data_IF_450409847692
#
_entry.id   IF_450409847692
#
_cell.length_a   1.000
_cell.length_b   1.000
_cell.length_c   1.000
_cell.angle_alpha   90.00
_cell.angle_beta   90.00
_cell.angle_gamma   90.00
#
_symmetry.space_group_name_H-M   'P 1'
#
loop_
_entity.id
_entity.type
_entity.pdbx_description
1 polymer ?
#
# COMPACT_ATOMS: atom_id res chain seq x y z
N UNK A 1 5.13 65.19 -1.28
CA UNK A 1 6.01 64.42 -0.63
C UNK A 1 4.69 63.35 -0.38
N UNK A 2 3.55 63.95 0.39
CA UNK A 2 2.84 62.45 0.92
C UNK A 2 1.96 61.74 -0.23
N UNK A 3 1.72 62.62 -1.58
CA UNK A 3 0.97 61.60 -2.44
C UNK A 3 2.35 60.46 -3.27
N UNK A 4 3.62 60.87 -2.85
CA UNK A 4 4.62 60.30 -3.26
C UNK A 4 4.83 58.31 -2.24
N UNK A 5 4.73 58.77 -0.93
CA UNK A 5 5.00 58.27 -0.01
C UNK A 5 3.76 56.82 0.03
N UNK A 6 2.06 57.66 -0.10
CA UNK A 6 1.03 56.79 -0.21
C UNK A 6 0.76 55.56 -1.05
N UNK A 7 1.56 55.98 -2.72
CA UNK A 7 2.11 55.67 -3.95
C UNK A 7 3.20 54.23 -3.36
N UNK A 8 3.93 54.53 -2.89
CA UNK A 8 4.60 54.00 -2.73
C UNK A 8 4.55 52.51 -1.42
N UNK A 9 3.86 52.89 -0.48
CA UNK A 9 3.21 52.33 0.47
C UNK A 9 1.87 51.16 0.30
N UNK A 10 1.66 51.61 -1.15
CA UNK A 10 0.63 50.78 -1.69
C UNK A 10 1.02 49.84 -2.46
N UNK A 11 2.22 50.19 -3.47
CA UNK A 11 3.20 49.04 -3.88
C UNK A 11 3.37 47.86 -3.26
N UNK A 12 4.27 48.41 -1.97
CA UNK A 12 4.65 47.46 -1.15
C UNK A 12 3.88 46.17 -1.08
N UNK A 13 2.57 47.03 -0.02
CA UNK A 13 0.98 45.91 -0.10
C UNK A 13 0.78 45.12 -1.14
N UNK A 14 0.62 46.09 -2.41
CA UNK A 14 0.40 44.92 -3.75
C UNK A 14 1.52 43.63 -3.79
N UNK A 15 2.58 44.13 -4.00
CA UNK A 15 3.67 43.29 -3.60
C UNK A 15 3.50 42.07 -2.70
N UNK A 16 2.81 42.29 -1.37
CA UNK A 16 3.09 41.30 -0.25
C UNK A 16 2.29 41.04 -0.37
N UNK A 17 0.66 41.64 -1.28
CA UNK A 17 -0.57 40.60 -1.52
C UNK A 17 -0.13 39.45 -2.58
N UNK A 18 -0.01 39.79 -3.71
CA UNK A 18 0.32 38.92 -4.67
C UNK A 18 1.75 38.10 -4.34
N UNK A 19 2.32 38.05 -2.93
CA UNK A 19 3.77 36.91 -2.97
C UNK A 19 2.61 36.03 -1.63
N UNK A 20 1.46 36.70 -0.73
CA UNK A 20 0.30 36.17 -0.14
C UNK A 20 -0.54 35.02 -0.74
N UNK A 21 -0.78 35.26 -1.86
CA UNK A 21 -1.63 34.58 -2.83
C UNK A 21 -0.91 33.67 -3.53
N UNK A 22 0.29 33.75 -3.87
CA UNK A 22 1.18 32.81 -4.36
C UNK A 22 1.13 32.21 -3.85
N UNK A 23 1.81 32.11 -2.56
CA UNK A 23 2.75 31.57 -1.29
C UNK A 23 1.09 30.48 -1.03
N UNK A 24 -0.25 31.01 -0.86
CA UNK A 24 -1.42 30.22 -0.74
C UNK A 24 -1.80 29.46 -1.90
N UNK A 25 -1.51 29.54 -2.83
CA UNK A 25 -1.83 28.63 -4.17
C UNK A 25 -0.93 27.65 -4.02
N UNK A 26 0.48 27.96 -3.81
CA UNK A 26 1.18 26.85 -3.33
C UNK A 26 1.11 25.89 -2.52
N UNK A 27 0.62 26.13 -1.50
CA UNK A 27 0.22 25.26 -0.22
C UNK A 27 -1.03 24.38 -0.80
N UNK A 28 -2.42 25.39 -1.26
CA UNK A 28 -3.32 24.30 -1.70
C UNK A 28 -3.01 23.56 -2.63
N UNK A 29 -1.98 23.63 -3.70
CA UNK A 29 -1.75 22.90 -4.43
C UNK A 29 -0.73 21.42 -3.63
N UNK A 30 -0.02 21.78 -2.73
CA UNK A 30 0.80 20.83 -2.25
C UNK A 30 -0.04 19.69 -1.60
N UNK A 31 -0.97 20.64 -0.95
CA UNK A 31 -1.79 19.61 -0.20
C UNK A 31 -2.83 18.83 -0.28
N UNK A 32 -2.77 19.63 -1.91
CA UNK A 32 -4.15 18.49 -2.58
C UNK A 32 -2.91 16.98 -3.62
N UNK A 33 -2.02 17.42 -3.74
CA UNK A 33 -0.80 16.06 -4.03
C UNK A 33 -0.60 15.27 -2.97
N UNK A 34 -0.95 15.40 -1.65
CA UNK A 34 -0.31 15.05 -0.53
C UNK A 34 -1.07 14.19 -0.34
N UNK A 35 -2.62 15.06 -0.28
CA UNK A 35 -3.80 13.75 -0.20
C UNK A 35 -3.68 12.97 -1.31
N UNK A 36 -3.40 13.11 -2.17
CA UNK A 36 -3.62 11.67 -3.91
C UNK A 36 -2.42 10.79 -3.69
N UNK A 37 -1.46 11.36 -2.57
CA UNK A 37 -0.39 10.39 -2.52
C UNK A 37 -0.93 9.20 -1.24
N UNK A 38 -1.07 10.19 0.08
CA UNK A 38 -1.30 9.74 0.99
C UNK A 38 -2.87 8.86 0.96
N UNK A 39 -3.64 8.84 0.34
CA UNK A 39 -4.92 7.83 -0.10
C UNK A 39 -4.11 6.66 -0.59
N UNK A 40 -4.25 5.47 0.31
CA UNK A 40 -3.86 4.34 -0.50
C UNK A 40 -5.04 3.43 -1.62
N UNK A 41 -6.26 4.08 -1.09
CA UNK A 41 -7.62 3.69 -2.21
C UNK A 41 -7.75 4.54 -3.47
N UNK A 42 -7.02 5.70 -3.22
CA UNK A 42 -7.26 6.48 -4.52
C UNK A 42 -6.64 6.33 -5.91
N UNK A 43 -7.86 5.72 -6.70
CA UNK A 43 -7.33 4.91 -8.27
C UNK A 43 -6.21 4.22 -8.28
N UNK A 44 -5.47 3.41 -7.12
CA UNK A 44 -4.69 2.43 -7.64
C UNK A 44 -5.39 1.41 -7.19
N UNK A 45 -5.73 0.49 -8.41
CA UNK A 45 -6.20 -1.35 -7.72
C UNK A 45 -4.58 -1.88 -7.52
N UNK A 46 -4.56 -2.16 -5.97
CA UNK A 46 -2.93 -2.78 -5.83
C UNK A 46 -3.31 -3.37 -4.36
N UNK A 47 -3.05 -4.77 -4.14
CA UNK A 47 -3.16 -5.54 -2.81
C UNK A 47 -1.75 -6.00 -2.53
N UNK A 48 -1.72 -6.54 -1.83
CA UNK A 48 -0.45 -6.82 -1.08
C UNK A 48 -0.30 -8.42 -0.12
N UNK A 49 0.84 -9.14 -0.01
CA UNK A 49 0.92 -9.97 0.59
C UNK A 49 2.00 -10.06 1.38
N UNK A 50 1.94 -10.39 2.76
CA UNK A 50 2.69 -10.46 3.73
C UNK A 50 2.67 -11.51 5.27
N UNK A 51 4.03 -12.27 5.37
CA UNK A 51 3.55 -12.56 6.73
C UNK A 51 3.09 -12.16 7.90
N UNK A 52 1.80 -12.62 8.36
CA UNK A 52 1.66 -11.83 9.84
C UNK A 52 3.02 -12.00 10.80
N UNK A 53 3.49 -13.08 11.27
CA UNK A 53 4.93 -13.06 11.60
C UNK A 53 6.08 -13.41 10.98
N UNK A 54 7.09 -12.65 10.32
CA UNK A 54 8.11 -13.09 9.65
C UNK A 54 9.18 -13.79 10.46
N UNK A 55 9.23 -13.85 11.99
CA UNK A 55 10.15 -14.17 12.55
C UNK A 55 10.14 -15.81 13.45
N UNK A 56 8.93 -15.75 13.24
CA UNK A 56 8.34 -17.15 14.10
C UNK A 56 8.82 -18.75 13.00
N UNK A 57 7.81 -19.93 13.40
CA UNK A 57 7.59 -20.86 12.55
C UNK A 57 6.46 -21.03 11.80
N UNK A 58 5.46 -19.54 12.05
CA UNK A 58 4.13 -19.37 11.22
C UNK A 58 4.08 -19.49 9.94
N UNK A 59 3.30 -20.04 9.36
CA UNK A 59 2.65 -19.88 8.09
C UNK A 59 1.66 -18.49 7.68
N UNK A 60 1.53 -18.56 8.69
CA UNK A 60 0.31 -17.69 8.88
C UNK A 60 0.68 -15.82 7.98
N UNK A 61 -0.07 -16.08 6.64
CA UNK A 61 0.00 -14.68 5.93
C UNK A 61 -1.47 -14.18 5.74
N UNK A 62 -1.56 -12.83 5.39
CA UNK A 62 -2.41 -11.34 4.57
C UNK A 62 -2.45 -11.12 3.71
N UNK A 63 -3.39 -10.82 2.84
CA UNK A 63 -3.77 -10.25 2.41
C UNK A 63 -4.55 -9.35 1.88
N UNK A 64 -4.23 -8.03 1.79
CA UNK A 64 -4.72 -6.61 2.00
C UNK A 64 -5.00 -6.24 0.86
N UNK A 65 -6.20 -5.63 0.47
CA UNK A 65 -6.95 -5.31 -0.55
C UNK A 65 -7.23 -3.62 -0.84
N UNK A 66 -6.70 -3.33 -1.58
CA UNK A 66 -7.04 -1.73 -2.05
C UNK A 66 -7.86 -1.67 -3.53
N UNK A 67 -7.88 -2.59 -4.34
CA UNK A 67 -8.32 -2.81 -5.44
C UNK A 67 -9.73 -3.29 -5.45
N UNK A 68 -10.35 -3.27 -6.55
CA UNK A 68 -11.75 -3.93 -7.09
C UNK A 68 -11.55 -5.12 -7.55
N UNK A 69 -10.62 -5.96 -7.27
CA UNK A 69 -10.88 -7.50 -7.33
C UNK A 69 -10.60 -7.91 -6.06
N UNK A 70 -11.78 -8.80 -5.64
CA UNK A 70 -12.07 -9.69 -4.45
C UNK A 70 -11.69 -11.00 -4.43
N UNK A 71 -11.88 -11.59 -5.38
CA UNK A 71 -11.25 -13.26 -5.05
C UNK A 71 -9.80 -12.89 -5.07
N UNK A 72 -9.36 -13.58 -4.34
CA UNK A 72 -8.01 -14.45 -4.50
C UNK A 72 -7.81 -16.17 -4.43
N UNK A 73 -6.66 -16.10 -5.41
CA UNK A 73 -6.29 -17.48 -5.24
C UNK A 73 -5.35 -17.84 -4.73
N UNK A 74 -5.02 -18.90 -3.74
CA UNK A 74 -3.99 -18.86 -2.90
C UNK A 74 -3.14 -20.13 -3.03
N UNK A 75 -1.87 -20.56 -3.04
CA UNK A 75 -0.87 -21.32 -3.24
C UNK A 75 -0.06 -21.68 -1.96
N UNK A 76 0.07 -22.67 -1.68
CA UNK A 76 1.26 -23.15 -0.80
C UNK A 76 2.68 -23.83 -1.37
N UNK A 77 3.39 -23.71 -1.05
CA UNK A 77 4.69 -24.69 -2.00
C UNK A 77 5.80 -25.03 -0.32
N UNK A 78 6.17 -26.55 -0.69
CA UNK A 78 7.14 -26.70 -0.60
C UNK A 78 8.34 -27.58 -1.27
N UNK A 79 9.40 -26.42 -1.14
CA UNK A 79 10.13 -26.94 -2.78
C UNK A 79 9.58 -26.18 -3.58
N UNK A 80 9.77 -27.43 -4.82
CA UNK A 80 9.78 -26.87 -6.32
C UNK A 80 8.60 -27.54 -6.96
N UNK A 81 7.89 -28.21 -6.99
CA UNK A 81 7.36 -29.44 -8.05
C UNK A 81 5.74 -28.84 -7.49
N UNK A 82 4.69 -28.91 -6.52
CA UNK A 82 3.40 -28.82 -6.45
C UNK A 82 3.23 -28.37 -5.00
N UNK A 83 1.82 -27.06 -5.04
CA UNK A 83 1.20 -26.56 -3.81
C UNK A 83 0.92 -27.96 -3.03
N UNK A 84 0.84 -27.89 -1.67
CA UNK A 84 0.67 -28.79 -0.86
C UNK A 84 -0.56 -28.24 -0.48
N UNK A 85 -1.40 -26.99 -0.38
CA UNK A 85 -2.19 -26.59 0.21
C UNK A 85 -2.58 -25.35 -0.99
N UNK A 86 -3.81 -25.17 -1.08
CA UNK A 86 -4.41 -23.88 -1.76
C UNK A 86 -5.93 -23.95 -1.38
N UNK A 87 -6.05 -23.01 -1.80
CA UNK A 87 -7.54 -22.40 -1.84
C UNK A 87 -8.44 -20.82 -2.20
N UNK A 88 -9.21 -20.73 -2.37
CA UNK A 88 -9.91 -19.41 -2.63
C UNK A 88 -10.34 -18.71 -1.40
N UNK A 89 -10.59 -17.36 -1.56
CA UNK A 89 -10.86 -16.30 -0.40
C UNK A 89 -11.04 -15.16 -0.96
N UNK A 90 -12.37 -14.75 -0.28
CA UNK A 90 -12.77 -12.78 -0.71
C UNK A 90 -12.12 -12.45 0.06
N UNK A 91 -11.52 -10.91 -0.33
CA UNK A 91 -10.75 -9.62 0.37
C UNK A 91 -11.61 -8.91 -0.28
N UNK A 92 -12.46 -7.95 0.19
CA UNK A 92 -13.36 -6.73 -0.11
C UNK A 92 -11.88 -5.61 -0.31
N UNK A 93 -12.30 -4.92 -0.83
CA UNK A 93 -11.70 -3.39 -0.68
C UNK A 93 -11.52 -2.65 0.57
N UNK A 94 -10.57 -1.85 1.28
CA UNK A 94 -9.82 -1.91 2.00
C UNK A 94 -9.91 -2.52 3.33
N UNK A 95 -10.08 -3.99 2.82
CA UNK A 95 -9.59 -5.24 3.87
C UNK A 95 -8.35 -5.89 3.85
N UNK A 96 -8.03 -6.45 5.35
CA UNK A 96 -7.33 -7.32 5.61
C UNK A 96 -7.58 -8.64 5.64
N UNK A 97 -7.19 -10.17 5.01
CA UNK A 97 -7.97 -11.43 5.11
C UNK A 97 -6.59 -12.03 5.51
N UNK A 98 -6.35 -12.65 6.72
CA UNK A 98 -5.46 -13.32 7.40
C UNK A 98 -5.79 -14.86 6.86
N UNK A 99 -5.08 -15.14 6.97
CA UNK A 99 -5.09 -17.26 6.41
C UNK A 99 -3.54 -17.79 7.37
N UNK A 100 -4.44 -18.67 8.30
CA UNK A 100 -3.96 -19.50 8.90
C UNK A 100 -3.90 -20.73 8.48
N UNK A 101 -3.09 -21.13 7.61
CA UNK A 101 -3.15 -22.90 7.36
C UNK A 101 -2.31 -23.43 8.24
N UNK A 102 -3.59 -24.67 8.36
CA UNK A 102 -3.09 -25.71 9.69
C UNK A 102 -2.39 -26.46 9.09
N UNK A 103 -0.84 -26.65 9.27
CA UNK A 103 0.39 -28.20 8.72
C UNK A 103 0.11 -28.31 9.95
N UNK A 104 0.65 -29.86 9.22
CA UNK A 104 1.37 -30.05 10.46
C UNK A 104 3.00 -30.27 10.18
N UNK A 105 3.54 -30.59 11.12
CA UNK A 105 4.89 -30.08 11.00
C UNK A 105 5.85 -30.81 9.81
N UNK A 106 6.26 -29.75 9.41
CA UNK A 106 7.46 -30.02 8.21
C UNK A 106 8.39 -29.85 8.48
N UNK A 107 9.54 -31.34 8.00
CA UNK A 107 11.04 -30.75 8.13
C UNK A 107 11.81 -29.87 6.70
N UNK A 108 10.68 -29.00 5.73
CA UNK A 108 11.15 -28.15 4.93
C UNK A 108 11.75 -27.23 5.12
N UNK A 109 12.83 -26.54 4.42
CA UNK A 109 13.84 -25.69 5.11
C UNK A 109 13.27 -24.17 4.37
N UNK A 110 12.31 -24.50 3.55
CA UNK A 110 11.71 -23.19 2.86
C UNK A 110 10.53 -23.16 2.24
N UNK A 111 9.20 -22.26 2.73
CA UNK A 111 8.03 -22.41 2.26
C UNK A 111 8.25 -21.27 1.17
N UNK A 112 7.16 -21.25 0.43
CA UNK A 112 6.80 -19.90 -0.78
C UNK A 112 5.05 -20.35 -0.79
N UNK A 113 4.68 -18.68 -0.37
CA UNK A 113 3.37 -18.32 -0.57
C UNK A 113 2.83 -17.86 -1.69
N UNK A 114 2.35 -17.77 -2.51
CA UNK A 114 1.73 -17.84 -3.84
C UNK A 114 0.74 -17.21 -3.77
N UNK A 115 -0.19 -16.26 -3.80
CA UNK A 115 -1.53 -15.29 -4.25
C UNK A 115 -1.73 -15.14 -5.67
N UNK A 116 -2.81 -14.86 -6.11
CA UNK A 116 -3.49 -15.06 -7.29
C UNK A 116 -4.54 -13.79 -7.39
N UNK A 117 -4.98 -12.84 -8.06
CA UNK A 117 -5.79 -12.20 -8.64
C UNK A 117 -6.60 -12.58 -9.72
N UNK A 118 -5.79 -13.43 -10.49
CA UNK A 118 -6.30 -14.04 -11.53
C UNK A 118 -5.69 -13.32 -12.95
N UNK A 119 -5.22 -12.19 -12.77
CA UNK A 119 -3.99 -11.07 -13.55
C UNK A 119 -3.16 -11.15 -13.23
N UNK A 120 -2.53 -10.88 -11.90
CA UNK A 120 -1.42 -10.66 -11.13
C UNK A 120 -0.98 -11.68 -10.29
N UNK A 121 0.57 -11.74 -9.83
CA UNK A 121 0.37 -13.04 -8.90
C UNK A 121 1.59 -12.39 -7.95
N UNK A 122 1.44 -12.51 -6.99
CA UNK A 122 2.70 -12.29 -5.92
C UNK A 122 3.25 -13.42 -5.16
N UNK A 123 4.47 -13.59 -4.77
CA UNK A 123 5.05 -14.72 -3.96
C UNK A 123 6.03 -13.77 -2.33
N UNK A 124 5.69 -14.68 -1.64
CA UNK A 124 6.48 -14.12 -0.75
C UNK A 124 7.24 -15.47 0.15
N UNK A 125 8.22 -15.69 0.45
CA UNK A 125 9.12 -16.34 0.51
C UNK A 125 9.55 -16.59 2.12
N UNK A 126 9.36 -18.32 2.99
CA UNK A 126 10.60 -17.91 4.21
C UNK A 126 11.38 -18.99 4.55
N UNK A 127 12.80 -18.95 4.51
CA UNK A 127 13.68 -19.80 5.22
C UNK A 127 13.56 -19.89 6.33
N UNK A 128 13.44 -21.26 6.85
CA UNK A 128 13.81 -21.63 8.36
C UNK A 128 14.83 -22.13 8.62
N UNK A 129 15.48 -21.25 9.16
CA UNK A 129 17.10 -21.49 9.97
C UNK A 129 16.95 -23.48 11.19
N UNK A 130 17.66 -23.88 10.75
CA UNK A 130 17.40 -25.20 11.99
C UNK A 130 18.24 -25.21 13.44
#
# INVERSE_FOLDING_TARGET
>A
MKKLLNKLFKKDAAIAATLAIFMLSCLLFLGYIEYRQQNPDLNKNWWVLYFENSKDGSMAFAIENHGNIQNFHWEIFSGKNKPFLDGTVEVKKGEIQKINPVVSARDDRSLTIRVSDGENKKEIYKIFEK
#
